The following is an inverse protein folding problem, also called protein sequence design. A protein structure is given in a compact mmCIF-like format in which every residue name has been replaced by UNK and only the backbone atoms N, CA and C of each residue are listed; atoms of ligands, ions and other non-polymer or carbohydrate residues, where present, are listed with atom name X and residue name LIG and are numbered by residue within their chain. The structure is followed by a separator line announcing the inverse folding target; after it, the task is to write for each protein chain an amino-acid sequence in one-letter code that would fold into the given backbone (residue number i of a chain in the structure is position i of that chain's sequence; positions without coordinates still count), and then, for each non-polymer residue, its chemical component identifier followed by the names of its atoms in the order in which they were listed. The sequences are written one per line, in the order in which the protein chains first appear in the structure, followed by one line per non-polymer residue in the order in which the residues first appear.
data_IF_684588169855
#
_entry.id   IF_684588169855
#
_cell.length_a   1.000
_cell.length_b   1.000
_cell.length_c   1.000
_cell.angle_alpha   90.00
_cell.angle_beta   90.00
_cell.angle_gamma   90.00
#
_symmetry.space_group_name_H-M   'P 1'
#
loop_
_entity.id
_entity.type
_entity.pdbx_description
1 polymer ?
#
# COMPACT_ATOMS: atom_id res chain seq x y z
N UNK A 1 32.09 -7.05 19.23
CA UNK A 1 30.52 -6.49 18.61
C UNK A 1 29.46 -7.87 18.59
N UNK A 2 28.87 -7.33 19.69
CA UNK A 2 27.48 -8.48 20.08
C UNK A 2 26.32 -7.91 19.45
N UNK A 3 25.61 -9.28 18.86
CA UNK A 3 24.08 -8.96 17.63
C UNK A 3 23.43 -7.97 18.25
N UNK A 4 22.86 -7.24 17.56
CA UNK A 4 21.81 -5.93 18.35
C UNK A 4 20.44 -6.63 18.81
N UNK A 5 20.46 -8.28 18.76
CA UNK A 5 18.95 -8.96 19.56
C UNK A 5 18.94 -9.02 20.31
N UNK A 6 20.16 -8.82 21.18
CA UNK A 6 20.37 -9.95 22.72
C UNK A 6 20.32 -9.04 23.22
N UNK A 7 20.46 -7.64 23.47
CA UNK A 7 20.39 -6.39 24.12
C UNK A 7 19.05 -6.42 24.70
N UNK A 8 17.89 -6.20 23.54
CA UNK A 8 16.36 -6.27 23.79
C UNK A 8 16.11 -7.79 24.65
N UNK A 9 16.50 -8.49 25.00
CA UNK A 9 15.54 -9.74 25.64
C UNK A 9 16.35 -9.06 27.12
N UNK A 10 17.79 -8.79 27.72
CA UNK A 10 17.56 -8.49 28.70
C UNK A 10 16.93 -7.56 29.07
N UNK A 11 16.91 -6.34 28.44
CA UNK A 11 15.71 -5.30 28.96
C UNK A 11 14.19 -5.54 29.27
N UNK A 12 13.53 -6.67 28.40
CA UNK A 12 12.19 -7.01 28.87
C UNK A 12 12.49 -7.83 30.38
N UNK A 13 13.44 -8.57 30.04
CA UNK A 13 13.93 -9.52 31.49
C UNK A 13 13.32 -8.64 32.94
N UNK A 14 14.60 -7.34 32.67
CA UNK A 14 14.67 -6.54 33.93
C UNK A 14 13.05 -5.72 33.94
N UNK A 15 12.61 -5.52 33.34
CA UNK A 15 11.07 -4.35 33.40
C UNK A 15 10.35 -5.34 33.97
N UNK A 16 10.17 -6.57 33.42
CA UNK A 16 9.54 -8.01 34.37
C UNK A 16 9.73 -8.08 35.60
N UNK A 17 10.63 -8.03 36.26
CA UNK A 17 11.49 -8.25 37.39
C UNK A 17 10.68 -6.84 38.37
N UNK A 18 11.03 -5.66 38.13
CA UNK A 18 10.98 -4.66 38.73
C UNK A 18 9.25 -4.72 38.77
N UNK A 19 8.15 -5.27 38.32
CA UNK A 19 6.95 -5.20 38.46
C UNK A 19 6.39 -5.66 39.64
N UNK A 20 6.91 -7.08 40.06
CA UNK A 20 7.02 -7.82 41.53
C UNK A 20 5.55 -8.83 41.10
N UNK A 21 5.84 -9.20 39.72
CA UNK A 21 4.79 -10.37 39.28
C UNK A 21 5.41 -11.53 39.39
N UNK A 22 5.21 -11.90 40.57
CA UNK A 22 5.73 -13.28 40.88
C UNK A 22 5.28 -14.67 39.58
N UNK A 23 5.64 -15.17 39.21
CA UNK A 23 5.79 -16.26 38.30
C UNK A 23 5.25 -17.60 39.40
N UNK A 24 3.94 -17.70 39.51
CA UNK A 24 2.91 -18.97 39.64
C UNK A 24 2.44 -19.50 38.14
N UNK A 25 3.57 -20.09 37.51
CA UNK A 25 3.48 -20.69 36.25
C UNK A 25 4.28 -21.75 36.02
N UNK A 26 3.92 -22.40 37.52
CA UNK A 26 4.31 -24.22 37.19
C UNK A 26 3.35 -25.25 37.87
N UNK A 27 2.24 -25.16 37.01
CA UNK A 27 1.64 -27.06 37.13
C UNK A 27 0.95 -27.22 36.29
N UNK A 28 0.79 -28.57 35.41
CA UNK A 28 -0.05 -28.64 34.09
C UNK A 28 -0.87 -28.39 34.09
N UNK A 29 -1.60 -27.48 32.79
CA UNK A 29 -3.32 -27.69 31.96
C UNK A 29 -3.16 -28.83 31.38
N UNK A 30 -3.35 -30.21 31.42
CA UNK A 30 -3.99 -30.69 30.41
C UNK A 30 -5.46 -30.79 30.71
N UNK A 31 -5.90 -30.53 29.34
CA UNK A 31 -7.53 -29.88 29.26
C UNK A 31 -8.21 -30.19 27.93
N UNK A 32 -8.16 -31.41 27.56
CA UNK A 32 -9.03 -32.08 26.83
C UNK A 32 -10.38 -31.63 25.94
N UNK A 33 -9.94 -32.11 24.69
CA UNK A 33 -10.95 -32.50 23.76
C UNK A 33 -12.33 -32.09 24.21
N UNK A 34 -12.85 -31.98 22.93
CA UNK A 34 -14.34 -31.14 22.71
C UNK A 34 -15.06 -30.08 22.73
N UNK A 35 -15.05 -29.50 21.57
CA UNK A 35 -15.94 -28.64 21.08
C UNK A 35 -16.15 -28.19 20.14
N UNK A 36 -17.22 -29.32 19.81
CA UNK A 36 -18.10 -29.55 18.77
C UNK A 36 -19.39 -28.47 18.47
N UNK A 37 -19.20 -27.45 17.91
CA UNK A 37 -20.86 -26.54 17.43
C UNK A 37 -20.57 -26.61 16.35
N UNK A 38 -20.73 -27.08 15.56
CA UNK A 38 -22.34 -27.29 14.33
C UNK A 38 -22.90 -25.64 14.75
N UNK A 39 -22.31 -24.76 13.78
CA UNK A 39 -23.72 -24.27 13.12
C UNK A 39 -24.13 -24.57 11.67
N UNK A 40 -24.87 -25.86 11.37
CA UNK A 40 -25.68 -26.19 10.38
C UNK A 40 -26.46 -25.03 9.46
N UNK A 41 -26.17 -24.72 8.42
CA UNK A 41 -27.36 -24.71 7.33
C UNK A 41 -28.20 -23.75 7.61
N UNK A 42 -27.86 -22.09 7.12
CA UNK A 42 -29.41 -21.67 6.48
C UNK A 42 -29.06 -20.66 4.90
N UNK A 43 -29.78 -22.10 3.99
CA UNK A 43 -30.54 -21.16 2.44
C UNK A 43 -29.79 -20.56 1.85
N UNK A 44 -29.48 -20.75 1.01
CA UNK A 44 -30.13 -21.39 -0.14
C UNK A 44 -31.36 -20.54 -0.66
N UNK A 45 -31.44 -19.23 -1.16
CA UNK A 45 -32.06 -18.15 -2.20
C UNK A 45 -30.97 -17.86 -3.10
N UNK A 46 -31.70 -18.86 -4.20
CA UNK A 46 -31.83 -18.73 -5.18
C UNK A 46 -33.25 -17.26 -5.55
N UNK A 47 -32.35 -15.84 -6.46
CA UNK A 47 -33.29 -15.33 -6.83
C UNK A 47 -32.72 -14.81 -8.62
N UNK A 48 -33.23 -15.88 -9.33
CA UNK A 48 -33.31 -15.47 -10.30
C UNK A 48 -34.39 -14.35 -10.42
N UNK A 49 -34.17 -13.32 -10.97
CA UNK A 49 -35.04 -12.44 -11.69
C UNK A 49 -34.47 -11.78 -12.93
N UNK A 50 -34.40 -12.37 -14.47
CA UNK A 50 -35.19 -12.11 -15.06
C UNK A 50 -35.72 -10.80 -15.54
N UNK A 51 -35.09 -10.82 -16.68
CA UNK A 51 -35.04 -9.28 -17.20
C UNK A 51 -36.39 -8.47 -17.08
N UNK A 52 -35.95 -7.16 -17.25
CA UNK A 52 -36.82 -5.88 -17.91
C UNK A 52 -35.49 -5.11 -18.52
N UNK A 53 -36.10 -4.91 -20.14
CA UNK A 53 -35.96 -3.73 -21.04
C UNK A 53 -36.21 -2.56 -20.23
N UNK A 54 -35.19 -2.34 -19.93
CA UNK A 54 -35.08 -0.45 -19.26
C UNK A 54 -35.06 0.36 -20.88
N UNK A 55 -36.16 0.86 -21.18
CA UNK A 55 -35.76 1.69 -22.86
C UNK A 55 -34.69 2.57 -22.26
N UNK A 56 -34.09 3.04 -23.71
CA UNK A 56 -32.94 3.67 -24.17
C UNK A 56 -33.87 4.99 -24.35
N UNK A 57 -34.42 6.17 -23.41
CA UNK A 57 -34.75 7.33 -23.84
C UNK A 57 -33.94 8.28 -23.60
N UNK A 58 -32.91 8.46 -24.83
CA UNK A 58 -32.13 9.58 -25.26
C UNK A 58 -32.91 10.83 -24.91
N UNK A 59 -33.37 11.55 -23.85
CA UNK A 59 -33.24 12.79 -23.32
C UNK A 59 -32.22 13.26 -24.25
N UNK A 60 -32.15 14.64 -24.93
CA UNK A 60 -31.10 15.70 -25.49
C UNK A 60 -31.11 16.37 -24.67
N UNK A 61 -30.07 15.77 -24.11
CA UNK A 61 -29.28 16.85 -22.56
C UNK A 61 -28.80 18.21 -23.19
N UNK A 62 -29.98 19.18 -23.39
CA UNK A 62 -29.47 20.62 -23.76
C UNK A 62 -28.17 21.16 -23.14
N UNK A 63 -27.07 20.56 -23.96
CA UNK A 63 -25.58 21.08 -22.62
C UNK A 63 -26.10 22.91 -23.30
N UNK A 64 -26.54 23.32 -21.98
CA UNK A 64 -26.22 24.81 -21.56
C UNK A 64 -24.71 25.07 -21.27
N UNK A 65 -24.68 25.56 -22.06
CA UNK A 65 -23.08 26.48 -22.30
C UNK A 65 -23.13 26.99 -21.47
N UNK A 66 -22.41 26.32 -19.79
CA UNK A 66 -21.76 26.72 -18.69
C UNK A 66 -20.43 27.38 -18.92
N UNK A 67 -20.57 28.47 -19.93
CA UNK A 67 -19.17 29.84 -19.83
C UNK A 67 -18.63 29.73 -18.14
N UNK A 68 -17.54 28.93 -17.96
CA UNK A 68 -16.98 28.80 -16.39
C UNK A 68 -16.02 29.50 -16.83
N UNK A 69 -16.29 31.25 -16.40
CA UNK A 69 -15.29 32.45 -16.33
C UNK A 69 -14.15 31.31 -15.74
N UNK A 70 -12.95 31.22 -16.24
CA UNK A 70 -12.11 30.30 -15.78
C UNK A 70 -10.69 31.66 -15.17
N UNK A 71 -11.06 33.26 -14.50
CA UNK A 71 -10.54 33.94 -14.73
C UNK A 71 -9.14 33.75 -12.84
N UNK A 72 -9.04 33.12 -12.40
CA UNK A 72 -8.10 33.09 -11.04
C UNK A 72 -7.81 32.16 -11.00
N UNK A 73 -7.46 31.22 -11.72
CA UNK A 73 -6.35 30.10 -11.21
C UNK A 73 -4.50 30.22 -11.85
N UNK A 74 -4.32 31.51 -11.98
CA UNK A 74 -2.83 31.99 -12.14
C UNK A 74 -2.37 32.04 -10.48
N UNK A 75 -2.83 32.11 -9.24
CA UNK A 75 -1.96 32.23 -7.82
C UNK A 75 -2.23 30.57 -7.17
N UNK A 76 -3.03 29.53 -7.76
CA UNK A 76 -2.76 28.12 -7.03
C UNK A 76 -1.18 27.68 -7.36
N UNK A 77 -0.89 28.17 -8.02
CA UNK A 77 0.53 27.29 -8.73
C UNK A 77 1.59 27.09 -7.14
N UNK A 78 1.77 28.30 -6.22
CA UNK A 78 2.99 28.67 -5.12
C UNK A 78 2.44 27.47 -3.96
N UNK A 79 1.28 27.52 -3.52
CA UNK A 79 0.78 27.26 -2.33
C UNK A 79 0.51 25.53 -2.75
N UNK A 80 -0.03 24.90 -3.91
CA UNK A 80 -0.07 23.61 -4.47
C UNK A 80 1.38 22.98 -4.57
N UNK A 81 2.27 23.56 -4.96
CA UNK A 81 3.74 22.92 -4.55
C UNK A 81 3.97 23.23 -3.38
N UNK A 82 4.18 23.81 -2.20
CA UNK A 82 4.45 23.70 -1.27
C UNK A 82 3.46 22.68 -0.27
N UNK A 83 2.37 22.78 -0.66
CA UNK A 83 1.22 21.06 0.06
C UNK A 83 1.85 20.09 -0.97
N UNK A 84 2.70 19.66 -2.00
CA UNK A 84 3.15 18.50 -2.34
C UNK A 84 4.07 18.20 -2.35
N UNK A 85 4.79 19.09 -1.80
CA UNK A 85 6.57 19.03 -0.54
C UNK A 85 5.83 18.76 0.33
N UNK A 86 5.24 18.84 0.98
CA UNK A 86 4.66 19.07 2.58
C UNK A 86 4.04 17.28 2.78
N UNK A 87 3.42 16.94 1.55
CA UNK A 87 3.04 16.09 1.49
C UNK A 87 4.13 14.34 1.33
N UNK A 88 5.51 14.94 0.50
CA UNK A 88 6.44 14.08 0.58
C UNK A 88 6.88 13.81 1.93
N UNK A 89 7.36 14.87 2.08
CA UNK A 89 7.76 15.01 3.54
C UNK A 89 7.61 13.98 4.82
N UNK A 90 6.24 14.29 4.96
CA UNK A 90 4.98 13.61 5.93
C UNK A 90 5.30 11.97 5.25
N UNK A 91 4.76 11.65 4.04
CA UNK A 91 4.87 10.23 3.72
C UNK A 91 6.72 9.63 4.18
N UNK A 92 7.81 10.53 3.56
CA UNK A 92 9.16 10.03 3.58
C UNK A 92 9.17 9.45 5.32
N UNK A 93 8.50 10.51 6.00
CA UNK A 93 8.57 10.24 8.04
C UNK A 93 8.26 9.07 8.23
N UNK A 94 6.66 8.62 7.71
CA UNK A 94 5.56 7.78 7.43
C UNK A 94 6.72 6.53 7.10
N UNK A 95 7.67 6.36 6.30
CA UNK A 95 8.12 5.61 5.52
C UNK A 95 9.02 4.83 6.50
N UNK A 96 9.95 6.45 7.10
CA UNK A 96 10.82 5.66 7.73
C UNK A 96 10.90 5.15 8.93
N UNK A 97 9.77 6.02 9.69
CA UNK A 97 9.18 5.39 10.95
C UNK A 97 8.34 3.77 10.61
N UNK A 98 7.83 3.25 9.74
CA UNK A 98 7.04 1.96 9.39
C UNK A 98 8.53 1.18 8.70
N UNK A 99 9.55 1.42 7.98
CA UNK A 99 10.90 0.60 7.64
C UNK A 99 11.67 -0.13 9.14
N UNK A 100 11.42 0.48 10.16
CA UNK A 100 11.95 0.67 11.47
C UNK A 100 11.00 -0.31 12.06
N UNK A 101 9.69 -0.35 11.98
CA UNK A 101 8.22 -1.28 12.87
C UNK A 101 8.77 -2.63 11.55
N UNK A 102 8.44 -2.75 10.31
CA UNK A 102 8.49 -3.83 9.64
C UNK A 102 10.02 -5.00 9.82
N UNK A 103 11.05 -4.08 10.00
CA UNK A 103 12.47 -4.72 10.43
C UNK A 103 12.84 -5.31 12.02
N UNK A 104 11.41 -4.68 13.15
CA UNK A 104 11.17 -5.49 14.01
C UNK A 104 10.04 -6.45 14.03
N UNK A 105 9.65 -6.60 13.37
CA UNK A 105 8.56 -7.74 12.70
C UNK A 105 7.26 -7.22 13.68
N UNK A 106 6.67 -5.75 13.92
CA UNK A 106 5.33 -5.30 14.63
C UNK A 106 4.58 -5.40 13.22
N UNK A 107 4.93 -4.56 12.12
CA UNK A 107 4.01 -4.65 11.17
C UNK A 107 4.07 -5.62 9.94
N UNK A 108 3.48 -5.78 9.28
CA UNK A 108 3.97 -6.60 8.00
C UNK A 108 4.13 -6.15 6.62
N UNK A 109 4.77 -6.66 5.96
CA UNK A 109 5.78 -5.94 4.86
C UNK A 109 4.68 -5.28 3.79
N UNK A 110 3.41 -5.70 3.79
CA UNK A 110 2.10 -4.72 2.94
C UNK A 110 2.07 -4.00 3.85
N UNK A 111 2.51 -3.58 4.61
CA UNK A 111 2.13 -1.87 5.00
C UNK A 111 3.16 -0.79 4.50
N UNK A 112 4.21 -0.86 5.11
CA UNK A 112 5.62 -0.75 4.27
C UNK A 112 5.56 -0.38 3.04
N UNK A 113 5.18 -1.48 2.12
CA UNK A 113 4.73 -1.40 0.50
C UNK A 113 3.91 -0.47 0.19
N UNK A 114 2.91 -0.04 0.88
CA UNK A 114 1.88 0.69 0.56
C UNK A 114 2.21 1.76 0.78
N UNK A 115 2.81 2.48 1.93
CA UNK A 115 3.20 3.71 2.22
C UNK A 115 4.44 4.40 1.53
N UNK A 116 5.46 2.81 0.67
CA UNK A 116 6.41 3.55 -0.22
C UNK A 116 5.30 3.37 -1.43
N UNK A 117 4.11 3.54 -2.04
CA UNK A 117 3.90 2.89 -3.26
C UNK A 117 3.14 4.69 -2.90
N UNK A 118 2.97 5.25 -2.10
CA UNK A 118 1.95 6.36 -1.49
C UNK A 118 3.26 7.61 -1.54
N UNK A 119 4.19 7.59 -1.23
CA UNK A 119 5.30 8.31 -1.29
C UNK A 119 5.83 8.08 -3.12
N UNK A 120 6.05 7.22 -3.65
CA UNK A 120 6.59 7.33 -4.76
C UNK A 120 5.41 7.91 -5.95
N UNK A 121 4.55 7.92 -5.54
CA UNK A 121 3.33 8.80 -5.95
C UNK A 121 3.28 10.03 -5.80
N UNK A 122 3.23 10.52 -4.39
CA UNK A 122 3.30 12.02 -4.00
C UNK A 122 5.16 12.79 -4.52
N UNK A 123 6.13 11.92 -5.03
CA UNK A 123 7.40 12.55 -5.76
C UNK A 123 6.75 12.68 -6.91
N UNK A 124 5.99 11.80 -7.83
CA UNK A 124 5.49 11.83 -8.89
C UNK A 124 4.76 13.18 -9.35
N UNK A 125 4.10 13.26 -8.70
CA UNK A 125 2.90 14.86 -8.06
C UNK A 125 4.07 15.84 -8.16
N UNK A 126 4.72 16.32 -6.94
CA UNK A 126 5.94 16.96 -7.30
C UNK A 126 6.54 17.11 -7.72
N UNK A 127 7.33 16.62 -9.24
CA UNK A 127 8.11 16.47 -10.31
C UNK A 127 7.84 17.37 -11.10
N UNK A 128 8.00 18.97 -10.65
CA UNK A 128 7.74 19.87 -12.06
C UNK A 128 8.19 19.72 -13.64
N UNK A 129 9.33 19.23 -13.28
CA UNK A 129 10.18 18.91 -14.78
C UNK A 129 10.01 17.51 -15.23
N UNK A 130 9.67 16.89 -16.66
CA UNK A 130 10.12 15.84 -16.87
C UNK A 130 11.14 15.18 -16.76
N UNK A 131 12.20 15.55 -16.26
CA UNK A 131 13.45 14.91 -16.10
C UNK A 131 13.45 14.66 -14.79
N UNK A 132 12.67 14.98 -13.68
CA UNK A 132 12.64 14.90 -12.75
C UNK A 132 11.77 13.40 -12.07
N UNK A 133 10.61 13.90 -12.97
CA UNK A 133 9.46 12.31 -12.97
C UNK A 133 10.18 11.50 -13.62
N UNK A 134 10.91 11.25 -14.54
CA UNK A 134 11.99 9.82 -15.12
C UNK A 134 12.09 9.45 -14.08
N UNK A 135 13.29 9.96 -13.69
CA UNK A 135 14.33 9.88 -11.96
C UNK A 135 13.53 8.99 -11.13
N UNK A 136 12.76 9.65 -10.84
CA UNK A 136 11.73 9.26 -9.31
C UNK A 136 10.81 7.80 -10.31
N UNK A 137 10.72 7.89 -11.47
CA UNK A 137 9.89 6.67 -11.78
C UNK A 137 10.92 5.52 -11.78
N UNK A 138 12.07 5.77 -12.04
CA UNK A 138 13.47 5.17 -12.34
C UNK A 138 13.39 4.39 -10.84
N UNK A 139 13.29 4.91 -10.23
CA UNK A 139 13.72 4.60 -8.73
C UNK A 139 12.63 3.43 -8.08
N UNK A 140 11.53 4.32 -8.52
CA UNK A 140 10.06 3.30 -8.45
C UNK A 140 10.03 2.02 -8.80
N UNK A 141 10.19 1.64 -10.39
CA UNK A 141 10.95 1.46 -10.90
C UNK A 141 11.78 -0.13 -10.24
N UNK A 142 12.58 0.39 -10.13
CA UNK A 142 13.69 -0.57 -8.99
C UNK A 142 12.92 -1.20 -7.82
N UNK A 143 12.35 -0.29 -6.87
CA UNK A 143 12.12 -0.81 -5.95
C UNK A 143 10.76 -2.17 -6.48
N UNK A 144 9.72 -1.90 -7.40
CA UNK A 144 8.81 -2.90 -8.02
C UNK A 144 9.86 -3.71 -7.81
N UNK A 145 10.51 -3.82 -9.22
CA UNK A 145 11.24 -5.28 -9.35
C UNK A 145 11.66 -5.91 -7.95
N UNK A 146 12.09 -5.58 -7.12
CA UNK A 146 12.43 -5.95 -5.96
C UNK A 146 11.37 -6.71 -4.91
N UNK A 147 9.99 -6.04 -4.92
CA UNK A 147 9.07 -6.52 -4.31
C UNK A 147 8.34 -7.39 -5.23
N UNK A 148 8.50 -7.54 -6.49
CA UNK A 148 8.09 -8.92 -7.33
C UNK A 148 9.09 -9.89 -7.55
N UNK A 149 10.23 -9.78 -7.47
CA UNK A 149 11.37 -10.95 -6.94
C UNK A 149 10.51 -11.63 -5.13
N UNK A 150 10.33 -10.27 -4.33
CA UNK A 150 10.10 -11.22 -2.99
C UNK A 150 9.04 -12.00 -2.88
N UNK A 151 7.42 -11.64 -3.42
CA UNK A 151 6.62 -12.12 -3.75
C UNK A 151 6.14 -13.30 -4.65
N UNK A 152 7.83 -13.63 -5.84
CA UNK A 152 7.90 -14.41 -6.18
C UNK A 152 8.36 -15.60 -5.37
N UNK A 153 9.44 -15.45 -4.68
CA UNK A 153 10.11 -16.07 -3.37
C UNK A 153 8.76 -16.88 -2.58
N UNK A 154 7.89 -15.82 -2.29
CA UNK A 154 6.87 -16.43 -1.17
C UNK A 154 5.78 -17.35 -2.09
N UNK A 155 5.52 -17.12 -3.14
CA UNK A 155 4.71 -18.11 -4.03
C UNK A 155 5.27 -19.70 -4.08
N UNK A 156 6.84 -19.57 -4.72
CA UNK A 156 7.75 -20.40 -4.91
C UNK A 156 7.62 -21.54 -3.38
N UNK A 157 7.98 -20.69 -2.03
CA UNK A 157 7.73 -21.53 -0.87
C UNK A 157 5.88 -21.73 -0.37
N UNK A 158 5.27 -21.65 -1.30
CA UNK A 158 3.98 -21.80 -0.79
C UNK A 158 3.39 -20.94 0.07
N UNK A 159 3.91 -19.83 0.21
CA UNK A 159 3.04 -18.68 1.73
C UNK A 159 2.42 -17.49 0.77
N UNK A 160 2.14 -17.54 -0.54
CA UNK A 160 1.18 -16.56 -0.80
C UNK A 160 0.65 -16.93 -2.13
N UNK A 161 -0.24 -16.51 -2.55
CA UNK A 161 -1.25 -16.75 -4.08
C UNK A 161 -0.07 -16.57 -5.10
N UNK A 162 -1.00 -17.05 -6.20
CA UNK A 162 -0.09 -17.02 -7.73
C UNK A 162 -0.95 -15.66 -8.14
N UNK A 163 -2.30 -15.01 -7.33
CA UNK A 163 -2.61 -14.14 -7.84
C UNK A 163 -1.82 -12.90 -7.01
N UNK A 164 -1.56 -12.51 -5.98
CA UNK A 164 -0.97 -12.12 -5.20
C UNK A 164 0.62 -11.27 -6.43
N UNK A 165 1.33 -12.62 -7.07
CA UNK A 165 2.26 -12.18 -7.37
C UNK A 165 2.15 -11.48 -9.42
N UNK A 166 1.00 -11.72 -10.10
CA UNK A 166 0.27 -11.24 -11.05
C UNK A 166 -0.23 -9.89 -10.91
N UNK A 167 -0.73 -9.39 -9.50
CA UNK A 167 -0.99 -7.63 -9.01
C UNK A 167 0.34 -7.29 -8.91
N UNK A 168 1.28 -8.16 -8.13
CA UNK A 168 2.88 -6.92 -8.28
C UNK A 168 3.59 -7.32 -9.43
N UNK A 169 3.32 -7.88 -10.77
CA UNK A 169 3.72 -7.71 -11.66
C UNK A 169 2.73 -6.80 -12.49
N UNK A 170 1.47 -6.38 -12.47
CA UNK A 170 0.62 -5.21 -13.10
C UNK A 170 0.89 -4.07 -12.42
N UNK A 171 1.23 -4.05 -11.26
CA UNK A 171 1.76 -2.80 -10.60
C UNK A 171 3.25 -2.43 -11.43
N UNK A 172 3.89 -3.29 -11.61
CA UNK A 172 5.63 -3.42 -12.11
C UNK A 172 4.95 -2.63 -13.75
N UNK A 173 4.47 -2.88 -14.12
CA UNK A 173 4.05 -2.80 -16.04
C UNK A 173 3.42 -1.83 -16.11
N UNK A 174 2.38 -1.01 -14.98
CA UNK A 174 1.68 0.36 -14.79
C UNK A 174 2.51 1.45 -14.83
N UNK A 175 4.01 1.07 -13.85
CA UNK A 175 5.11 1.85 -13.93
C UNK A 175 5.90 2.01 -14.92
N UNK A 176 6.27 0.81 -15.25
CA UNK A 176 7.02 0.82 -17.07
C UNK A 176 6.15 1.91 -18.31
N UNK A 177 4.74 1.85 -18.15
CA UNK A 177 4.24 2.36 -19.14
C UNK A 177 4.24 3.53 -18.49
N UNK A 178 4.23 4.67 -16.73
CA UNK A 178 4.47 5.81 -16.95
C UNK A 178 5.86 6.33 -16.89
N UNK A 179 6.84 5.40 -16.81
CA UNK A 179 8.21 5.71 -17.37
C UNK A 179 8.09 5.93 -18.74
N UNK A 180 7.35 5.11 -19.70
CA UNK A 180 8.03 5.53 -21.48
C UNK A 180 7.12 6.75 -21.97
N UNK A 181 6.04 7.11 -20.98
CA UNK A 181 5.53 8.59 -21.38
C UNK A 181 6.24 9.19 -20.54
N UNK A 182 6.69 9.29 -19.74
CA UNK A 182 7.76 10.31 -19.27
C UNK A 182 8.99 10.57 -20.31
N UNK A 183 9.46 9.57 -20.98
CA UNK A 183 9.92 9.93 -21.67
C UNK A 183 9.81 10.01 -23.43
N UNK A 184 8.64 9.53 -23.78
CA UNK A 184 8.11 10.30 -25.28
C UNK A 184 7.96 11.88 -24.73
N UNK A 185 7.69 12.69 -23.59
CA UNK A 185 7.32 14.08 -22.93
C UNK A 185 8.43 14.64 -22.92
N UNK A 186 9.64 13.66 -23.00
CA UNK A 186 10.55 14.76 -22.82
C UNK A 186 11.47 14.47 -24.52
N UNK A 187 11.02 13.66 -24.88
CA UNK A 187 11.65 13.62 -26.76
C UNK A 187 10.87 14.50 -27.46
N UNK A 188 9.95 15.11 -27.39
CA UNK A 188 8.50 15.82 -27.66
C UNK A 188 8.83 17.34 -27.38
N UNK A 189 10.28 18.19 -28.01
CA UNK A 189 10.46 19.73 -28.09
C UNK A 189 9.41 20.78 -28.15
#
# INVERSE_FOLDING_TARGET
MIPFGDQLRCFVAAALSAAGIKRHFARGFVMRSGFQFAIASLVLSVVTLSGACSPRLSEPVTVEELEIVSEDVADVSPQLQELRKRRVEELAEACTILQRQYESGVIPLEQLLSARAQLAEAEVEAAETPQARVAVLEKLLALSKEHVQVVQGRVDSGNTSTVDLLLAKAALTSIEIKLLQAKEELESP
#
